data_IF_589578152362
#
_entry.id   IF_589578152362
#
_cell.length_a   1.000
_cell.length_b   1.000
_cell.length_c   1.000
_cell.angle_alpha   90.00
_cell.angle_beta   90.00
_cell.angle_gamma   90.00
#
_symmetry.space_group_name_H-M   'P 1'
#
loop_
_entity.id
_entity.type
_entity.pdbx_description
1 polymer ?
#
# COMPACT_ATOMS: atom_id res chain seq x y z
N UNK A 1 4.58 -0.78 17.16
CA UNK A 1 5.38 -0.06 15.90
C UNK A 1 4.91 -1.42 14.83
N UNK A 2 4.52 -0.49 13.52
CA UNK A 2 4.27 -1.56 12.20
C UNK A 2 4.15 -2.92 12.07
N UNK A 3 6.10 -3.55 12.20
CA UNK A 3 6.56 -4.60 12.09
C UNK A 3 6.42 -5.32 13.66
N UNK A 4 6.32 -4.74 14.65
CA UNK A 4 5.33 -5.62 15.96
C UNK A 4 4.08 -6.18 15.37
N UNK A 5 3.43 -5.57 14.42
CA UNK A 5 1.72 -6.07 14.35
C UNK A 5 1.96 -7.46 13.06
N UNK A 6 2.68 -6.76 12.27
CA UNK A 6 3.10 -7.62 11.07
C UNK A 6 3.98 -8.87 11.21
N UNK A 7 4.05 -8.88 12.15
CA UNK A 7 5.40 -9.89 12.48
C UNK A 7 6.24 -10.41 11.31
N UNK A 8 6.90 -11.88 11.34
CA UNK A 8 7.79 -12.08 10.38
C UNK A 8 6.91 -12.00 8.54
N UNK A 9 7.23 -10.71 8.30
CA UNK A 9 7.23 -10.76 6.56
C UNK A 9 6.57 -12.04 5.59
N UNK A 10 8.28 -12.64 5.84
CA UNK A 10 8.02 -14.01 5.18
C UNK A 10 7.26 -15.41 5.29
N UNK A 11 6.16 -15.50 6.43
CA UNK A 11 5.21 -16.14 6.64
C UNK A 11 4.13 -16.04 5.77
N UNK A 12 4.00 -15.18 4.94
CA UNK A 12 3.07 -15.14 3.80
C UNK A 12 3.55 -15.46 2.60
N UNK A 13 2.86 -16.27 1.51
CA UNK A 13 2.80 -16.76 0.47
C UNK A 13 2.84 -15.85 -0.50
N UNK A 14 2.40 -14.63 -0.51
CA UNK A 14 3.05 -13.16 -1.43
C UNK A 14 2.16 -12.29 -0.84
N UNK A 15 2.53 -10.91 -1.57
CA UNK A 15 2.12 -9.59 -1.12
C UNK A 15 0.42 -9.33 -0.58
N UNK A 16 -0.15 -10.27 -1.28
CA UNK A 16 -1.39 -10.48 -1.44
C UNK A 16 -2.31 -10.57 -0.13
N UNK A 17 -1.76 -12.32 0.26
CA UNK A 17 -1.97 -12.50 1.55
C UNK A 17 -1.38 -11.88 2.72
N UNK A 18 -0.19 -11.14 2.73
CA UNK A 18 0.26 -10.08 3.60
C UNK A 18 -1.43 -8.79 3.62
N UNK A 19 -1.95 -7.94 2.23
CA UNK A 19 -2.43 -7.03 2.05
C UNK A 19 -4.18 -7.38 2.70
N UNK A 20 -4.39 -8.58 2.58
CA UNK A 20 -5.45 -9.35 3.08
C UNK A 20 -5.52 -9.72 4.50
N UNK A 21 -4.37 -9.71 4.85
CA UNK A 21 -3.92 -10.06 6.64
C UNK A 21 -4.27 -8.64 7.55
N UNK A 22 -3.51 -7.69 6.43
CA UNK A 22 -4.10 -6.43 7.34
C UNK A 22 -4.86 -5.62 6.74
N UNK A 23 -5.78 -5.80 5.98
CA UNK A 23 -6.99 -5.45 5.41
C UNK A 23 -7.33 -4.66 4.65
N UNK A 24 -6.21 -4.17 3.96
CA UNK A 24 -6.04 -3.20 3.16
C UNK A 24 -6.43 -3.70 1.48
N UNK A 25 -6.79 -5.14 1.01
CA UNK A 25 -7.57 -5.68 0.25
C UNK A 25 -8.53 -4.66 -0.47
N UNK A 26 -8.65 -4.47 -1.55
CA UNK A 26 -9.99 -3.79 -2.46
C UNK A 26 -10.86 -5.16 -2.96
N UNK A 27 -12.17 -5.14 -2.12
CA UNK A 27 -13.23 -6.19 -2.66
C UNK A 27 -13.80 -5.65 -3.53
N UNK A 28 -13.59 -6.54 -4.57
CA UNK A 28 -14.58 -6.10 -5.67
C UNK A 28 -15.78 -6.97 -5.78
N UNK A 29 -16.60 -6.51 -5.36
CA UNK A 29 -18.16 -7.31 -5.53
C UNK A 29 -18.75 -7.21 -6.97
N UNK A 30 -18.77 -8.24 -7.47
CA UNK A 30 -19.54 -8.87 -9.25
C UNK A 30 -20.60 -9.72 -8.75
N UNK A 31 -21.79 -9.23 -8.67
CA UNK A 31 -22.97 -10.26 -8.50
C UNK A 31 -23.72 -9.75 -9.80
N UNK A 32 -23.61 -10.82 -10.87
CA UNK A 32 -24.35 -10.77 -11.91
C UNK A 32 -24.30 -9.32 -13.36
N UNK A 33 -25.05 -8.53 -13.00
CA UNK A 33 -24.83 -7.01 -13.79
C UNK A 33 -24.61 -5.94 -13.13
N UNK A 34 -24.40 -6.53 -11.83
CA UNK A 34 -23.49 -4.78 -10.91
C UNK A 34 -22.20 -5.12 -10.47
N UNK A 35 -21.40 -3.85 -11.13
CA UNK A 35 -19.79 -3.86 -10.49
C UNK A 35 -20.23 -2.97 -9.69
N UNK A 36 -19.86 -3.26 -8.00
CA UNK A 36 -19.94 -2.54 -6.88
C UNK A 36 -18.62 -1.65 -7.25
N UNK A 37 -18.77 -0.32 -6.63
CA UNK A 37 -17.35 0.38 -6.10
C UNK A 37 -16.46 -0.32 -5.38
N UNK A 38 -15.22 -0.32 -5.50
CA UNK A 38 -14.19 -0.93 -4.53
C UNK A 38 -14.07 -0.50 -3.54
N UNK A 39 -14.21 -1.26 -2.70
CA UNK A 39 -14.78 -0.59 -1.11
C UNK A 39 -13.07 -1.76 -0.22
N UNK A 40 -12.73 -0.96 0.70
CA UNK A 40 -11.62 -1.57 1.31
C UNK A 40 -11.94 -2.96 2.29
N UNK A 41 -11.64 -3.51 2.38
CA UNK A 41 -12.23 -4.67 3.75
C UNK A 41 -11.92 -4.26 5.28
N UNK A 42 -12.73 -4.30 6.08
CA UNK A 42 -13.35 -3.75 7.09
C UNK A 42 -12.83 -5.19 8.03
N UNK A 43 -12.41 -6.20 7.35
CA UNK A 43 -12.04 -7.41 8.25
C UNK A 43 -10.45 -7.43 8.92
N UNK A 44 -9.75 -7.21 8.68
CA UNK A 44 -8.59 -6.66 9.01
C UNK A 44 -8.42 -5.53 9.88
N UNK A 45 -6.87 -5.63 10.47
CA UNK A 45 -6.30 -4.66 11.71
C UNK A 45 -6.73 -3.90 11.40
N UNK A 46 -7.24 -2.82 12.40
CA UNK A 46 -7.26 -0.92 11.97
C UNK A 46 -6.36 -0.39 11.94
N UNK A 47 -5.58 -0.63 13.47
CA UNK A 47 -4.47 -0.05 14.13
C UNK A 47 -3.52 0.17 12.86
N UNK A 48 -2.58 -1.17 12.40
CA UNK A 48 -2.11 -1.61 11.15
C UNK A 48 -2.35 -0.67 10.24
N UNK A 49 -3.37 -0.50 9.50
CA UNK A 49 -4.11 0.32 8.73
C UNK A 49 -3.85 1.77 9.05
N UNK A 50 -4.24 2.66 10.27
CA UNK A 50 -3.79 3.58 10.53
C UNK A 50 -2.55 4.01 10.52
N UNK A 51 -1.57 2.98 11.06
CA UNK A 51 -0.30 3.37 10.55
C UNK A 51 -0.04 3.32 9.16
N UNK A 52 -0.05 2.53 8.40
CA UNK A 52 0.10 2.48 7.21
C UNK A 52 -0.46 3.73 6.18
N UNK A 53 -1.49 4.57 6.51
CA UNK A 53 -2.12 5.44 6.27
C UNK A 53 -0.83 6.74 6.89
N UNK A 54 -0.48 6.54 7.95
CA UNK A 54 0.49 7.71 8.22
C UNK A 54 1.74 7.56 8.19
N UNK A 55 1.94 6.26 7.60
CA UNK A 55 3.11 6.09 7.13
C UNK A 55 3.28 6.51 5.21
N UNK A 56 2.02 6.94 4.74
CA UNK A 56 2.15 7.15 3.42
C UNK A 56 2.32 8.92 3.47
N UNK A 57 1.40 9.66 4.35
CA UNK A 57 1.86 10.91 4.50
C UNK A 57 3.29 11.32 4.99
N UNK A 58 3.67 10.36 5.68
CA UNK A 58 5.15 10.56 6.09
C UNK A 58 6.46 10.89 4.97
N UNK A 59 5.79 9.76 4.04
CA UNK A 59 6.38 9.26 2.83
C UNK A 59 6.44 10.63 2.10
N UNK A 60 5.19 10.99 1.73
CA UNK A 60 4.75 11.85 1.26
C UNK A 60 5.57 13.62 1.46
N UNK A 61 5.50 13.59 2.93
CA UNK A 61 5.93 15.05 3.61
C UNK A 61 7.63 14.68 3.26
N UNK A 62 8.39 13.55 3.40
CA UNK A 62 10.23 13.45 3.16
C UNK A 62 10.41 13.49 2.20
N UNK A 63 9.39 13.24 1.13
CA UNK A 63 9.79 12.90 -0.23
C UNK A 63 10.83 14.25 -1.08
N UNK A 64 10.38 15.38 -0.66
CA UNK A 64 11.50 16.52 -0.74
C UNK A 64 13.17 16.36 -0.77
N UNK A 65 13.24 15.78 0.22
CA UNK A 65 14.83 14.93 0.97
C UNK A 65 14.94 13.50 0.22
N UNK A 66 13.84 12.48 0.31
CA UNK A 66 14.00 11.02 -0.09
C UNK A 66 13.17 10.96 -1.00
N UNK A 67 13.35 11.01 -2.04
CA UNK A 67 12.67 10.67 -3.26
C UNK A 67 12.35 9.31 -3.38
N UNK A 68 11.51 9.07 -3.39
CA UNK A 68 11.02 7.67 -3.72
C UNK A 68 9.71 6.92 -4.68
N UNK A 69 9.45 5.85 -5.31
CA UNK A 69 8.81 5.72 -6.18
C UNK A 69 7.32 4.98 -5.66
N UNK A 70 7.02 4.99 -4.54
CA UNK A 70 5.97 5.17 -3.46
C UNK A 70 4.69 6.55 -3.75
N UNK A 71 6.30 7.85 -3.42
CA UNK A 71 5.62 9.42 -3.79
C UNK A 71 5.35 9.67 -5.07
N UNK A 72 6.06 9.28 -5.70
CA UNK A 72 6.05 9.25 -6.76
C UNK A 72 4.75 8.56 -7.69
N UNK A 73 4.44 7.56 -7.12
CA UNK A 73 3.02 7.32 -7.48
C UNK A 73 1.82 7.63 -7.34
N UNK A 74 2.01 7.94 -5.61
CA UNK A 74 0.97 8.81 -4.77
C UNK A 74 0.08 10.36 -5.82
N UNK A 75 1.22 10.83 -5.61
CA UNK A 75 1.71 12.60 -6.31
C UNK A 75 0.88 12.36 -7.65
N UNK A 76 1.50 11.32 -8.56
CA UNK A 76 0.94 11.02 -9.87
C UNK A 76 -0.80 10.87 -9.74
N UNK A 77 -0.91 10.04 -8.87
CA UNK A 77 -2.64 9.85 -8.91
C UNK A 77 -3.52 10.82 -8.60
N UNK A 78 -2.66 11.52 -7.46
CA UNK A 78 -3.46 12.83 -6.21
C UNK A 78 -3.57 13.97 -7.84
N UNK A 79 -2.57 14.00 -8.61
CA UNK A 79 -2.43 14.79 -9.93
C UNK A 79 -3.92 14.75 -10.54
N UNK A 80 -3.88 13.39 -11.46
CA UNK A 80 -5.10 12.74 -11.90
C UNK A 80 -6.53 12.96 -11.61
N UNK A 81 -6.66 12.58 -10.28
CA UNK A 81 -7.85 12.41 -9.81
C UNK A 81 -9.00 13.70 -9.02
N UNK A 82 -7.54 14.33 -8.82
CA UNK A 82 -8.07 15.76 -7.73
C UNK A 82 -7.98 15.39 -6.72
N UNK A 83 -9.14 16.56 -5.64
CA UNK A 83 -9.36 16.27 -4.00
C UNK A 83 -10.15 14.63 -4.08
N UNK A 84 -10.57 14.21 -4.90
CA UNK A 84 -11.53 13.15 -5.07
C UNK A 84 -10.63 11.72 -5.09
N UNK A 85 -11.39 11.00 -3.95
CA UNK A 85 -11.04 9.39 -4.03
C UNK A 85 -9.21 9.36 -3.40
N UNK A 86 -8.78 10.31 -2.61
CA UNK A 86 -7.47 10.42 -1.54
C UNK A 86 -6.93 9.01 -0.75
N UNK A 87 -8.42 8.43 -0.52
CA UNK A 87 -8.26 7.10 0.65
C UNK A 87 -7.89 5.95 -0.22
N UNK A 88 -8.50 5.89 -1.26
CA UNK A 88 -8.22 4.94 -2.90
C UNK A 88 -6.44 5.12 -3.03
N UNK A 89 -6.56 6.22 -2.95
CA UNK A 89 -5.05 6.64 -3.78
C UNK A 89 -4.20 5.94 -2.64
N UNK A 90 -4.23 6.63 -1.07
CA UNK A 90 -3.48 6.05 -0.26
C UNK A 90 -3.40 4.97 0.11
N UNK A 91 -4.24 3.83 -0.47
CA UNK A 91 -4.51 2.14 -0.19
C UNK A 91 -3.79 2.04 -1.62
N UNK A 92 -3.65 2.13 -2.88
CA UNK A 92 -2.71 1.67 -3.42
C UNK A 92 -1.55 2.38 -3.22
N UNK A 93 -1.21 3.28 -2.50
CA UNK A 93 0.37 3.18 -2.47
C UNK A 93 0.98 2.61 -1.07
N UNK A 94 -0.36 2.34 -0.29
CA UNK A 94 0.05 1.24 0.87
C UNK A 94 0.39 -0.22 0.12
N UNK A 95 -0.39 -0.80 -0.62
CA UNK A 95 -0.42 -1.92 -1.60
C UNK A 95 1.05 -2.01 -2.14
N UNK A 96 1.27 -0.74 -3.02
CA UNK A 96 2.82 -0.64 -3.93
C UNK A 96 3.89 -0.76 -2.50
N UNK A 97 3.76 0.16 -1.56
CA UNK A 97 4.78 -0.13 -0.50
C UNK A 97 5.16 -1.47 0.11
N UNK A 98 4.07 -2.17 0.31
CA UNK A 98 4.09 -3.77 1.00
C UNK A 98 4.36 -4.50 0.19
N UNK A 99 3.88 -4.44 -1.22
CA UNK A 99 4.79 -5.02 -2.53
C UNK A 99 6.13 -4.89 -2.42
N UNK A 100 6.31 -3.77 -2.61
CA UNK A 100 8.29 -3.62 -2.48
C UNK A 100 8.71 -4.24 -1.07
N UNK A 101 8.03 -3.87 0.00
CA UNK A 101 8.60 -4.50 1.11
C UNK A 101 8.95 -6.05 0.99
N UNK A 102 7.73 -6.28 1.33
CA UNK A 102 7.76 -8.35 0.72
C UNK A 102 8.88 -8.44 -0.01
N UNK A 103 8.87 -7.96 -1.64
CA UNK A 103 9.71 -8.48 -2.35
C UNK A 103 10.73 -8.14 -2.20
N UNK A 104 11.63 -6.62 -1.42
CA UNK A 104 12.81 -6.82 -1.21
C UNK A 104 13.46 -7.59 0.04
N UNK A 105 12.52 -7.95 1.34
CA UNK A 105 12.47 -8.91 2.19
C UNK A 105 12.86 -10.80 1.85
N UNK A 106 12.20 -10.97 0.78
CA UNK A 106 11.80 -12.28 0.28
C UNK A 106 13.36 -12.08 -0.38
N UNK A 107 13.85 -11.09 -1.18
CA UNK A 107 15.08 -11.72 -2.19
C UNK A 107 16.25 -11.31 -1.35
N UNK A 108 16.04 -10.63 -0.38
CA UNK A 108 17.53 -10.21 0.85
C UNK A 108 17.98 -8.85 -0.16
N UNK A 109 17.03 -8.17 -0.25
CA UNK A 109 17.51 -6.82 -1.24
C UNK A 109 17.47 -5.38 -0.67
N UNK A 110 18.39 -4.48 -1.31
CA UNK A 110 18.64 -3.11 -0.67
C UNK A 110 17.38 -2.55 -1.72
N UNK A 111 16.77 -1.74 -1.15
CA UNK A 111 16.05 -0.41 -1.66
C UNK A 111 16.73 -0.08 -2.70
N UNK A 112 16.58 -0.33 -4.02
CA UNK A 112 17.03 0.98 -5.22
C UNK A 112 16.23 1.07 -5.55
N UNK A 113 15.72 2.80 -5.58
CA UNK A 113 15.14 4.01 -6.24
C UNK A 113 14.91 4.31 -7.42
N UNK A 114 16.75 3.29 -8.56
CA UNK A 114 16.52 3.89 -9.80
C UNK A 114 15.41 2.22 -10.74
N UNK A 115 16.19 1.02 -9.90
CA UNK A 115 14.77 0.31 -9.91
C UNK A 115 13.75 -0.17 -9.93
N UNK A 116 13.25 0.62 -9.29
CA UNK A 116 12.00 0.70 -8.40
C UNK A 116 10.94 1.71 -9.59
N UNK A 117 11.31 2.56 -10.03
CA UNK A 117 10.83 3.57 -10.96
C UNK A 117 10.54 3.14 -12.53
N UNK A 118 11.17 2.13 -12.63
CA UNK A 118 10.29 1.50 -13.40
C UNK A 118 8.98 0.69 -13.72
#
# INVERSE_FOLDING_TARGET
SLLGELGDIRRFRNSNALNAFIGIDLRHYESGEYVATDHISKRGNTVARKILFKAIQNIASAAHYHPNHINDYYQRRKKENGQHGTKKIAIAAIHRLLRTIYHLVINNQFYDYTLAKG
#
